data_IF_355579750966
#
_entry.id   IF_355579750966
#
_cell.length_a   1.000
_cell.length_b   1.000
_cell.length_c   1.000
_cell.angle_alpha   90.00
_cell.angle_beta   90.00
_cell.angle_gamma   90.00
#
_symmetry.space_group_name_H-M   'P 1'
#
loop_
_entity.id
_entity.type
_entity.pdbx_description
1 polymer ?
#
# COMPACT_ATOMS: atom_id res chain seq x y z
N UNK A 1 9.38 5.47 13.38
CA UNK A 1 10.62 4.55 12.66
C UNK A 1 11.71 3.96 13.65
N UNK A 2 11.16 5.21 15.12
CA UNK A 2 12.10 4.49 16.44
C UNK A 2 11.54 3.20 16.95
N UNK A 3 10.29 3.03 16.71
CA UNK A 3 9.48 1.60 17.67
C UNK A 3 10.04 -0.10 17.11
N UNK A 4 10.84 -0.18 15.83
CA UNK A 4 10.63 -0.87 15.59
C UNK A 4 12.33 -1.47 16.01
N UNK A 5 13.18 -0.34 15.88
CA UNK A 5 14.92 -0.44 16.24
C UNK A 5 14.53 -0.88 17.83
N UNK A 6 13.69 -0.29 18.69
CA UNK A 6 13.64 -0.73 19.84
C UNK A 6 13.33 -2.08 20.71
N UNK A 7 12.44 -2.59 19.64
CA UNK A 7 11.94 -4.21 19.68
C UNK A 7 13.27 -4.99 19.40
N UNK A 8 13.78 -4.48 18.23
CA UNK A 8 14.69 -5.14 18.01
C UNK A 8 15.95 -5.40 18.85
N UNK A 9 16.73 -4.70 19.42
CA UNK A 9 17.50 -4.91 20.64
C UNK A 9 17.13 -5.64 21.84
N UNK A 10 15.21 -5.66 22.18
CA UNK A 10 14.92 -6.48 23.25
C UNK A 10 15.04 -7.71 22.66
N UNK A 11 14.72 -8.10 21.54
CA UNK A 11 14.79 -9.40 21.10
C UNK A 11 16.07 -10.29 21.35
N UNK A 12 17.27 -9.17 20.55
CA UNK A 12 18.48 -9.58 20.56
C UNK A 12 19.17 -10.01 21.96
N UNK A 13 18.39 -9.35 22.84
CA UNK A 13 19.39 -9.51 24.33
C UNK A 13 18.53 -10.58 25.26
N UNK A 14 17.14 -10.75 24.50
CA UNK A 14 16.39 -12.19 25.59
C UNK A 14 17.07 -13.07 24.47
N UNK A 15 17.36 -12.98 23.40
CA UNK A 15 18.02 -14.23 22.45
C UNK A 15 19.42 -14.35 22.86
N UNK A 16 20.63 -13.58 23.13
CA UNK A 16 21.89 -13.20 23.41
C UNK A 16 21.99 -13.94 24.70
N UNK A 17 21.04 -13.84 25.72
CA UNK A 17 20.80 -14.81 27.05
C UNK A 17 20.81 -16.34 27.13
N UNK A 18 20.32 -16.66 26.04
CA UNK A 18 20.16 -18.09 25.50
C UNK A 18 20.73 -18.82 24.49
N UNK A 19 20.74 -18.30 23.51
CA UNK A 19 21.71 -18.45 22.39
C UNK A 19 23.17 -18.42 21.94
N UNK A 20 23.88 -17.74 22.29
CA UNK A 20 25.11 -16.81 21.98
C UNK A 20 24.88 -15.62 20.98
N UNK A 21 25.80 -14.50 21.17
CA UNK A 21 25.95 -13.48 20.28
C UNK A 21 25.30 -13.56 18.23
N UNK A 22 25.95 -14.92 18.09
CA UNK A 22 25.59 -14.96 16.53
C UNK A 22 24.23 -15.59 16.31
N UNK A 23 24.02 -16.48 16.77
CA UNK A 23 22.84 -17.16 16.93
C UNK A 23 21.45 -15.95 17.07
N UNK A 24 21.24 -15.15 18.00
CA UNK A 24 20.36 -13.89 18.56
C UNK A 24 20.57 -13.33 17.14
N UNK A 25 21.38 -12.92 17.05
CA UNK A 25 22.05 -12.39 15.34
C UNK A 25 20.68 -12.36 14.05
N UNK A 26 21.01 -13.62 13.82
CA UNK A 26 20.42 -14.31 12.79
C UNK A 26 19.19 -14.53 12.98
N UNK A 27 18.36 -15.14 14.38
CA UNK A 27 17.14 -15.02 14.53
C UNK A 27 16.41 -13.53 14.40
N UNK A 28 17.26 -12.18 15.02
CA UNK A 28 17.00 -10.73 14.49
C UNK A 28 16.58 -10.71 12.88
N UNK A 29 17.74 -10.93 12.66
CA UNK A 29 17.40 -11.18 10.68
C UNK A 29 16.19 -11.24 10.24
N UNK A 30 16.25 -12.95 10.94
CA UNK A 30 15.16 -13.65 9.78
C UNK A 30 13.60 -12.78 10.80
N UNK A 31 13.65 -12.85 11.39
CA UNK A 31 11.94 -12.26 12.21
C UNK A 31 12.15 -10.90 11.25
N UNK A 32 12.51 -10.16 11.24
CA UNK A 32 12.99 -8.48 10.70
C UNK A 32 12.30 -9.07 9.25
N UNK A 33 12.82 -9.85 8.63
CA UNK A 33 12.99 -10.38 7.39
C UNK A 33 11.49 -10.80 6.90
N UNK A 34 10.93 -11.77 7.76
CA UNK A 34 9.38 -12.33 8.09
C UNK A 34 8.46 -11.15 8.18
N UNK A 35 8.61 -10.68 9.39
CA UNK A 35 7.73 -9.26 9.32
C UNK A 35 7.79 -8.48 8.26
N UNK A 36 9.19 -7.94 7.80
CA UNK A 36 8.57 -7.35 6.54
C UNK A 36 7.79 -7.75 5.25
N UNK A 37 8.25 -8.91 4.88
CA UNK A 37 7.55 -9.79 4.09
C UNK A 37 5.83 -9.95 4.30
N UNK A 38 5.69 -10.01 5.45
CA UNK A 38 4.07 -10.40 6.01
C UNK A 38 3.32 -8.91 6.46
N UNK A 39 4.65 -8.01 6.36
CA UNK A 39 3.71 -6.65 6.20
C UNK A 39 3.48 -6.36 4.72
N UNK A 40 4.81 -6.21 4.13
CA UNK A 40 4.82 -6.10 2.77
C UNK A 40 3.58 -6.67 1.82
N UNK A 41 2.84 -7.92 1.91
CA UNK A 41 1.89 -9.01 1.72
C UNK A 41 0.37 -8.30 2.10
N UNK A 42 0.21 -8.21 3.01
CA UNK A 42 -0.62 -7.77 4.11
C UNK A 42 -1.48 -6.19 3.61
N UNK A 43 0.23 -5.51 3.50
CA UNK A 43 -0.53 -4.06 3.11
C UNK A 43 -0.43 -4.15 1.48
N UNK A 44 -0.20 -4.69 0.35
CA UNK A 44 -0.33 -4.91 -0.76
C UNK A 44 -1.74 -5.07 -1.21
N UNK A 45 -2.42 -5.90 -0.02
CA UNK A 45 -3.93 -6.32 -0.46
C UNK A 45 -4.86 -5.56 -0.03
N UNK A 46 -4.45 -4.21 0.80
CA UNK A 46 -5.20 -2.90 1.34
C UNK A 46 -5.23 -1.75 0.21
N UNK A 47 -6.18 -1.51 -0.39
CA UNK A 47 -6.09 -0.50 -1.40
C UNK A 47 -5.93 1.06 -0.82
N UNK A 48 -4.71 0.96 -1.76
CA UNK A 48 -3.44 2.31 -0.82
C UNK A 48 -4.56 3.12 -0.95
N UNK A 49 -4.51 4.42 0.34
CA UNK A 49 -5.18 5.62 -0.25
C UNK A 49 -5.15 6.33 -1.60
N UNK A 50 -3.53 6.18 -1.94
CA UNK A 50 -3.40 6.26 -3.28
C UNK A 50 -4.34 5.76 -4.82
N UNK A 51 -4.04 4.38 -4.47
CA UNK A 51 -5.01 3.76 -5.41
C UNK A 51 -6.74 4.02 -5.72
N UNK A 52 -6.83 4.23 -4.04
CA UNK A 52 -8.27 5.08 -4.19
C UNK A 52 -8.20 6.44 -4.76
N UNK A 53 -7.19 7.57 -4.64
CA UNK A 53 -7.73 8.43 -4.96
C UNK A 53 -7.09 8.69 -6.73
N UNK A 54 -6.45 8.41 -7.48
CA UNK A 54 -6.38 7.32 -8.76
C UNK A 54 -8.12 6.51 -9.00
N UNK A 55 -8.55 5.89 -8.32
CA UNK A 55 -9.56 5.25 -8.91
C UNK A 55 -10.67 6.54 -9.11
N UNK A 56 -10.89 7.46 -8.17
CA UNK A 56 -11.45 8.52 -8.14
C UNK A 56 -11.52 9.73 -9.18
N UNK A 57 -10.01 9.78 -9.67
CA UNK A 57 -10.17 10.91 -10.38
C UNK A 57 -10.60 9.74 -11.66
N UNK A 58 -10.08 8.80 -12.22
CA UNK A 58 -10.20 8.48 -13.51
C UNK A 58 -11.62 8.18 -13.64
N UNK A 59 -12.00 7.96 -11.99
CA UNK A 59 -13.88 7.89 -12.71
C UNK A 59 -14.70 8.80 -12.78
N UNK A 60 -14.12 10.30 -12.23
CA UNK A 60 -14.50 11.92 -12.80
C UNK A 60 -14.30 11.84 -14.47
N UNK A 61 -13.17 11.38 -14.38
CA UNK A 61 -12.38 11.63 -15.94
C UNK A 61 -13.63 11.13 -17.08
N UNK A 62 -13.68 9.78 -16.63
CA UNK A 62 -14.90 9.03 -17.19
C UNK A 62 -16.46 9.74 -17.26
N UNK A 63 -16.86 9.93 -16.12
CA UNK A 63 -18.15 10.60 -16.11
C UNK A 63 -17.87 11.66 -17.07
N UNK A 64 -17.26 12.54 -16.73
CA UNK A 64 -17.24 14.07 -17.67
C UNK A 64 -17.13 13.50 -18.99
N UNK A 65 -16.33 12.54 -19.34
CA UNK A 65 -16.18 12.45 -21.09
C UNK A 65 -17.52 11.85 -21.32
N UNK A 66 -18.42 10.75 -20.85
CA UNK A 66 -19.50 10.36 -21.37
C UNK A 66 -20.35 11.51 -21.00
N UNK A 67 -20.84 12.74 -20.19
CA UNK A 67 -21.68 13.65 -20.18
C UNK A 67 -21.25 14.28 -20.90
N UNK A 68 -20.08 15.17 -21.86
CA UNK A 68 -19.50 15.63 -23.03
C UNK A 68 -20.17 15.26 -24.01
N UNK A 69 -19.88 13.61 -24.39
CA UNK A 69 -20.15 13.15 -25.03
C UNK A 69 -21.94 13.24 -25.69
N UNK A 70 -22.67 12.88 -24.64
CA UNK A 70 -24.02 12.05 -24.78
C UNK A 70 -24.55 14.41 -24.43
N UNK A 71 -23.92 15.15 -24.03
CA UNK A 71 -24.48 16.28 -24.73
C UNK A 71 -24.39 16.74 -26.08
N UNK A 72 -23.47 16.73 -26.23
CA UNK A 72 -22.56 16.91 -27.99
C UNK A 72 -23.57 16.06 -29.00
N UNK A 73 -24.43 14.97 -28.43
CA UNK A 73 -25.14 13.89 -29.19
C UNK A 73 -26.65 14.94 -29.02
N UNK A 74 -27.15 15.21 -28.14
CA UNK A 74 -28.45 16.24 -27.83
C UNK A 74 -27.95 17.65 -29.02
N UNK A 75 -26.92 18.11 -28.79
CA UNK A 75 -26.80 19.22 -29.32
C UNK A 75 -26.95 18.96 -30.90
N UNK A 76 -26.43 18.00 -31.31
CA UNK A 76 -26.11 17.58 -32.18
C UNK A 76 -27.80 17.03 -33.46
N UNK A 77 -28.25 16.79 -32.59
CA UNK A 77 -29.78 16.29 -32.63
C UNK A 77 -30.82 17.73 -32.63
N UNK A 78 -30.23 18.53 -32.09
CA UNK A 78 -31.24 20.03 -32.19
C UNK A 78 -30.18 20.76 -33.60
N UNK A 79 -29.41 20.42 -33.99
CA UNK A 79 -28.59 21.62 -34.91
C UNK A 79 -28.96 20.61 -36.33
N UNK A 80 -29.56 19.62 -36.78
CA UNK A 80 -30.40 19.13 -37.82
C UNK A 80 -31.51 19.56 -38.07
N UNK A 81 -31.12 20.66 -39.70
CA UNK A 81 -32.38 21.05 -39.72
C UNK A 81 -33.68 20.55 -40.09
#
# INVERSE_FOLDING_TARGET
MATTTISEIHLFNALKLKLGEKEAEELVLFVKTAVKENIENEISNIATKKDLAETKVDIIKWVVGIFFALAMMIIGLYLKP
#
